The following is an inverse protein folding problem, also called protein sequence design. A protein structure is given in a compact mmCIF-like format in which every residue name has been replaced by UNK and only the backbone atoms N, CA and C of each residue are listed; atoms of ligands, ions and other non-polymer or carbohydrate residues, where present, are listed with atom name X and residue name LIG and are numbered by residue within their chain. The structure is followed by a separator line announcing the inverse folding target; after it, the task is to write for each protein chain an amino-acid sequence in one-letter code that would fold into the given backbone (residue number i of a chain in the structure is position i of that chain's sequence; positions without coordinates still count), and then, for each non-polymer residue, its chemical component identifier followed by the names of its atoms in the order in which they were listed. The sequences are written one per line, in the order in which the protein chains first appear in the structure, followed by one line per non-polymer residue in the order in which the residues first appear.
data_IF_521179388798
#
_entry.id   IF_521179388798
#
_cell.length_a   1.000
_cell.length_b   1.000
_cell.length_c   1.000
_cell.angle_alpha   90.00
_cell.angle_beta   90.00
_cell.angle_gamma   90.00
#
_symmetry.space_group_name_H-M   'P 1'
#
loop_
_entity.id
_entity.type
_entity.pdbx_description
1 polymer ?
#
# COMPACT_ATOMS: atom_id res chain seq x y z
N UNK A 1 10.69 10.88 -9.92
CA UNK A 1 9.11 10.57 -10.11
C UNK A 1 7.69 10.67 -10.93
N UNK A 2 7.63 12.42 -10.13
CA UNK A 2 6.58 12.86 -11.03
C UNK A 2 6.55 12.75 -12.52
N UNK A 3 8.15 13.32 -12.86
CA UNK A 3 7.93 13.69 -14.27
C UNK A 3 8.24 12.09 -15.27
N UNK A 4 8.76 11.09 -14.78
CA UNK A 4 8.38 9.87 -15.10
C UNK A 4 7.25 8.91 -15.47
N UNK A 5 6.28 9.14 -14.56
CA UNK A 5 4.98 8.98 -14.81
C UNK A 5 4.25 9.15 -15.91
N UNK A 6 4.42 10.62 -16.02
CA UNK A 6 4.27 11.52 -16.77
C UNK A 6 4.44 11.54 -17.93
N UNK A 7 5.16 10.90 -18.36
CA UNK A 7 5.75 10.06 -19.84
C UNK A 7 5.23 8.84 -20.08
N UNK A 8 4.60 8.40 -19.51
CA UNK A 8 4.34 6.74 -19.08
C UNK A 8 3.12 6.74 -19.51
N UNK A 9 2.26 7.64 -19.17
CA UNK A 9 0.80 8.26 -19.32
C UNK A 9 0.39 8.97 -21.07
N UNK A 10 1.54 9.62 -21.08
CA UNK A 10 1.12 10.29 -22.06
C UNK A 10 1.69 9.58 -23.49
N UNK A 11 2.71 8.57 -23.13
CA UNK A 11 3.63 7.89 -24.15
C UNK A 11 2.79 6.76 -24.65
N UNK A 12 1.83 5.92 -23.82
CA UNK A 12 1.00 4.88 -24.40
C UNK A 12 0.23 4.90 -24.87
N UNK A 13 -0.71 6.73 -24.45
CA UNK A 13 -1.55 6.61 -25.96
C UNK A 13 -0.84 7.06 -27.34
N UNK A 14 0.17 8.09 -27.24
CA UNK A 14 0.77 8.22 -28.10
C UNK A 14 1.50 7.38 -29.50
N UNK A 15 1.87 5.68 -28.67
CA UNK A 15 2.70 4.99 -29.35
C UNK A 15 1.36 4.34 -29.87
N UNK A 16 0.10 4.43 -29.58
CA UNK A 16 -0.82 3.37 -30.17
C UNK A 16 -1.23 4.07 -31.60
N UNK A 17 -1.25 3.34 -32.59
CA UNK A 17 -1.38 3.09 -34.17
C UNK A 17 -2.53 3.99 -34.30
N UNK A 18 -2.94 5.07 -35.43
CA UNK A 18 -4.35 5.68 -35.22
C UNK A 18 -4.95 4.44 -35.92
N UNK A 19 -5.87 4.57 -35.31
CA UNK A 19 -7.39 3.52 -34.73
C UNK A 19 -7.74 4.31 -35.69
N UNK A 20 -9.19 3.34 -36.77
CA UNK A 20 -9.76 3.55 -37.60
C UNK A 20 -10.92 4.23 -36.86
N UNK A 21 -11.68 5.03 -37.29
CA UNK A 21 -12.90 5.51 -36.83
C UNK A 21 -13.87 4.18 -36.52
N UNK A 22 -13.77 3.07 -36.78
CA UNK A 22 -14.89 2.29 -36.25
C UNK A 22 -14.61 1.97 -35.15
N UNK A 23 -13.34 1.67 -34.60
CA UNK A 23 -12.65 1.54 -33.55
C UNK A 23 -12.86 2.50 -32.35
N UNK A 24 -13.16 3.86 -32.58
CA UNK A 24 -12.76 4.98 -32.05
C UNK A 24 -14.50 5.42 -31.55
N UNK A 25 -15.52 5.16 -32.36
CA UNK A 25 -16.49 4.70 -31.83
C UNK A 25 -17.03 3.36 -31.02
N UNK A 26 -16.12 2.37 -31.40
CA UNK A 26 -16.67 1.59 -30.29
C UNK A 26 -16.51 1.75 -28.80
N UNK A 27 -15.10 2.32 -28.99
CA UNK A 27 -14.58 2.57 -27.44
C UNK A 27 -15.92 3.68 -26.95
N UNK A 28 -15.83 4.50 -27.90
CA UNK A 28 -17.26 5.71 -26.65
C UNK A 28 -18.38 5.03 -26.68
N UNK A 29 -18.71 4.22 -27.47
CA UNK A 29 -19.98 3.57 -27.32
C UNK A 29 -19.65 2.44 -25.76
N UNK A 30 -18.48 1.60 -25.08
CA UNK A 30 -18.24 1.12 -24.50
C UNK A 30 -18.56 2.20 -23.00
N UNK A 31 -17.79 3.41 -23.07
CA UNK A 31 -17.45 4.17 -22.27
C UNK A 31 -19.00 4.35 -21.71
N UNK A 32 -19.80 5.13 -22.99
CA UNK A 32 -21.04 5.10 -22.45
C UNK A 32 -22.08 4.48 -22.13
N UNK A 33 -21.95 3.49 -22.10
CA UNK A 33 -22.36 1.98 -21.79
C UNK A 33 -22.35 1.58 -20.40
N UNK A 34 -20.95 1.90 -20.16
CA UNK A 34 -20.40 1.83 -18.40
C UNK A 34 -20.64 3.11 -17.37
N UNK A 35 -21.29 4.22 -18.12
CA UNK A 35 -21.56 5.14 -17.73
C UNK A 35 -20.32 5.77 -16.97
N UNK A 36 -19.13 5.73 -17.94
CA UNK A 36 -17.76 6.25 -17.80
C UNK A 36 -17.74 7.78 -18.82
N UNK A 37 -18.41 8.05 -19.51
CA UNK A 37 -18.72 9.16 -20.19
C UNK A 37 -20.46 10.21 -20.43
N UNK A 38 -20.63 11.26 -20.10
CA UNK A 38 -21.41 11.58 -20.11
C UNK A 38 -22.15 12.02 -21.35
N UNK A 39 -23.72 12.29 -21.15
CA UNK A 39 -24.59 12.27 -22.53
C UNK A 39 -23.84 13.42 -23.73
N UNK A 40 -22.89 13.86 -23.37
CA UNK A 40 -22.57 15.31 -24.04
C UNK A 40 -21.22 14.83 -24.67
N UNK A 41 -21.34 13.85 -25.53
CA UNK A 41 -20.39 12.73 -26.30
C UNK A 41 -21.61 12.49 -27.67
N UNK A 42 -22.55 12.55 -27.84
CA UNK A 42 -23.60 12.64 -28.94
C UNK A 42 -24.50 11.75 -29.04
N UNK A 43 -25.16 11.48 -29.37
CA UNK A 43 -26.57 11.24 -29.34
C UNK A 43 -26.93 10.13 -28.40
N UNK A 44 -27.84 10.25 -27.62
CA UNK A 44 -28.48 9.13 -26.29
C UNK A 44 -29.32 7.49 -26.76
N UNK A 45 -29.24 7.57 -28.59
CA UNK A 45 -29.52 6.04 -29.19
C UNK A 45 -28.75 5.06 -28.42
N UNK A 46 -29.54 3.84 -27.85
CA UNK A 46 -29.09 2.86 -27.28
C UNK A 46 -28.05 1.67 -28.18
N UNK A 47 -26.88 2.25 -28.05
CA UNK A 47 -25.89 1.44 -29.01
C UNK A 47 -25.47 0.66 -28.45
N UNK A 48 -25.91 -0.76 -29.30
CA UNK A 48 -25.76 -2.05 -28.48
C UNK A 48 -24.49 -2.29 -28.71
N UNK A 49 -23.84 -2.96 -27.74
CA UNK A 49 -22.41 -3.43 -27.83
C UNK A 49 -22.80 -4.39 -28.33
N UNK A 50 -21.23 -4.78 -29.46
CA UNK A 50 -21.14 -6.16 -30.14
C UNK A 50 -19.98 -7.06 -28.81
N UNK A 51 -20.17 -8.15 -29.17
CA UNK A 51 -19.19 -9.12 -28.65
C UNK A 51 -17.45 -8.49 -29.30
N UNK A 52 -17.48 -8.29 -30.50
CA UNK A 52 -16.18 -8.14 -31.40
C UNK A 52 -15.99 -6.66 -30.95
N UNK A 53 -16.60 -5.25 -30.28
CA UNK A 53 -16.32 -4.40 -30.10
C UNK A 53 -16.21 -4.56 -28.73
N UNK A 54 -16.45 -5.33 -27.41
CA UNK A 54 -16.32 -5.51 -25.92
C UNK A 54 -14.55 -6.35 -26.05
N UNK A 55 -14.35 -7.31 -27.13
CA UNK A 55 -13.32 -7.51 -27.39
C UNK A 55 -11.91 -6.93 -27.61
N UNK A 56 -12.44 -6.06 -28.29
CA UNK A 56 -11.61 -4.87 -29.22
C UNK A 56 -11.37 -3.85 -27.78
N UNK A 57 -12.25 -3.72 -26.99
CA UNK A 57 -11.73 -2.86 -25.51
C UNK A 57 -11.23 -3.82 -24.92
N UNK A 58 -11.28 -4.85 -24.84
CA UNK A 58 -10.04 -5.44 -23.80
C UNK A 58 -9.01 -6.04 -24.08
N UNK A 59 -8.53 -5.83 -25.47
CA UNK A 59 -7.35 -6.02 -26.58
C UNK A 59 -6.86 -4.53 -26.27
N UNK A 60 -7.63 -3.41 -26.35
CA UNK A 60 -6.99 -1.53 -26.38
C UNK A 60 -6.66 -2.20 -24.56
N UNK A 61 -7.04 -2.50 -23.42
CA UNK A 61 -6.80 -2.41 -22.21
C UNK A 61 -5.82 -3.20 -22.09
N UNK A 62 -5.52 -4.53 -22.61
CA UNK A 62 -4.00 -5.17 -22.61
C UNK A 62 -2.97 -4.89 -23.23
N UNK A 63 -3.04 -3.76 -24.47
CA UNK A 63 -1.95 -3.03 -24.63
C UNK A 63 -1.54 -1.81 -23.75
N UNK A 64 -2.75 -1.12 -23.31
CA UNK A 64 -2.66 -0.05 -22.19
C UNK A 64 -1.38 -0.55 -21.43
N UNK A 65 -2.04 -1.61 -20.23
CA UNK A 65 -1.23 -2.54 -19.36
C UNK A 65 0.42 -3.20 -19.62
N UNK A 66 0.30 -3.64 -20.68
CA UNK A 66 1.65 -3.99 -21.60
C UNK A 66 2.85 -2.66 -21.97
N UNK A 67 2.13 -2.05 -21.93
CA UNK A 67 2.51 -0.53 -22.07
C UNK A 67 3.32 0.09 -20.73
N UNK A 68 2.57 0.14 -20.02
CA UNK A 68 2.58 0.62 -18.76
C UNK A 68 3.79 -0.78 -17.68
N UNK A 69 3.79 -1.70 -18.08
CA UNK A 69 4.49 -2.61 -17.71
C UNK A 69 6.22 -2.52 -18.53
N UNK A 70 6.05 -2.60 -19.71
CA UNK A 70 7.38 -2.37 -20.82
C UNK A 70 8.14 -0.84 -19.75
N UNK A 71 7.44 -0.22 -19.71
CA UNK A 71 8.04 1.16 -18.79
C UNK A 71 8.25 1.50 -17.59
N UNK A 72 7.95 0.28 -16.73
CA UNK A 72 8.35 0.06 -15.75
C UNK A 72 9.32 -1.01 -15.65
N UNK A 73 9.94 -1.74 -16.72
CA UNK A 73 10.63 -2.82 -16.32
C UNK A 73 12.25 -2.12 -17.23
N UNK A 74 11.84 -1.13 -18.25
CA UNK A 74 12.61 0.10 -18.43
C UNK A 74 13.45 1.04 -17.27
N UNK A 75 12.65 1.06 -16.24
CA UNK A 75 13.14 1.90 -15.02
C UNK A 75 13.58 1.04 -13.85
N UNK A 76 14.89 1.38 -13.97
CA UNK A 76 16.17 0.50 -12.71
C UNK A 76 15.21 0.37 -11.25
N UNK A 77 14.37 1.31 -10.60
CA UNK A 77 14.22 1.39 -9.75
C UNK A 77 12.58 0.65 -9.78
N UNK A 78 11.88 0.20 -10.53
CA UNK A 78 11.02 0.31 -10.41
C UNK A 78 10.46 -1.81 -11.38
N UNK A 79 11.33 -1.64 -11.69
CA UNK A 79 11.75 -3.48 -12.68
C UNK A 79 11.02 -4.43 -11.78
N UNK A 80 11.55 -4.64 -10.46
CA UNK A 80 11.89 -5.81 -9.23
C UNK A 80 10.09 -5.32 -9.00
N UNK A 81 9.79 -4.29 -8.95
CA UNK A 81 8.04 -4.06 -8.52
C UNK A 81 7.05 -4.39 -9.88
N UNK A 82 7.29 -4.21 -11.15
CA UNK A 82 6.55 -4.34 -12.13
C UNK A 82 5.59 -5.27 -12.29
N UNK A 83 5.78 -6.20 -11.77
CA UNK A 83 4.46 -7.57 -12.15
C UNK A 83 3.47 -7.27 -10.81
N UNK A 84 3.78 -6.43 -9.54
CA UNK A 84 3.17 -6.30 -8.75
C UNK A 84 1.94 -5.03 -8.61
N UNK A 85 2.97 -4.21 -9.73
CA UNK A 85 2.29 -2.76 -9.78
C UNK A 85 1.32 -2.82 -10.62
N UNK A 86 1.40 -3.82 -12.24
CA UNK A 86 0.42 -4.23 -13.06
C UNK A 86 -0.16 -4.56 -12.57
N UNK A 87 -0.75 -6.19 -11.40
CA UNK A 87 -1.50 -6.31 -10.89
C UNK A 87 -2.42 -5.58 -10.28
N UNK A 88 -1.95 -5.08 -9.58
CA UNK A 88 -2.59 -3.66 -8.78
C UNK A 88 -3.24 -2.94 -9.22
N UNK A 89 -2.79 -2.32 -10.40
CA UNK A 89 -3.29 -1.42 -11.24
C UNK A 89 -4.24 -2.20 -12.13
N UNK A 90 -4.38 -3.38 -12.89
CA UNK A 90 -5.24 -4.18 -13.58
C UNK A 90 -6.66 -4.42 -12.43
N UNK A 91 -6.61 -4.39 -11.35
CA UNK A 91 -7.58 -4.21 -10.99
C UNK A 91 -8.32 -3.36 -10.08
N UNK A 92 -7.58 -1.82 -11.20
CA UNK A 92 -8.80 -0.99 -10.93
C UNK A 92 -9.43 -0.08 -12.27
N UNK A 93 -9.89 0.65 -12.17
CA UNK A 93 -10.63 1.27 -13.79
C UNK A 93 -9.68 2.65 -14.36
N UNK A 94 -7.87 2.20 -14.04
CA UNK A 94 -7.06 2.75 -14.69
C UNK A 94 -7.29 2.75 -16.14
N UNK A 95 -7.83 1.56 -17.00
CA UNK A 95 -7.53 1.37 -18.04
C UNK A 95 -8.92 2.00 -18.95
N UNK A 96 -9.61 1.96 -18.08
CA UNK A 96 -11.02 2.82 -18.46
C UNK A 96 -10.57 4.11 -18.33
N UNK A 97 -9.98 4.99 -17.62
CA UNK A 97 -10.10 6.46 -17.24
C UNK A 97 -8.80 6.60 -18.84
N UNK A 98 -7.70 5.63 -19.22
CA UNK A 98 -6.97 6.18 -20.53
C UNK A 98 -8.08 5.88 -21.69
N UNK A 99 -8.93 4.89 -21.28
CA UNK A 99 -9.95 4.79 -22.98
C UNK A 99 -10.74 6.61 -22.84
N UNK A 100 -11.16 6.55 -21.18
CA UNK A 100 -12.02 8.56 -21.80
C UNK A 100 -10.33 9.02 -22.36
N UNK A 101 -9.31 9.27 -21.83
CA UNK A 101 -8.66 10.28 -21.99
C UNK A 101 -8.31 9.91 -24.06
N UNK A 102 -8.31 9.02 -24.48
CA UNK A 102 -8.03 8.40 -25.76
C UNK A 102 -9.58 8.79 -26.58
N UNK A 103 -10.90 9.07 -26.02
CA UNK A 103 -11.55 9.57 -26.61
C UNK A 103 -11.85 11.61 -26.62
N UNK A 104 -11.54 11.74 -25.68
CA UNK A 104 -11.43 13.69 -24.97
C UNK A 104 -10.14 13.70 -26.25
N UNK A 105 -9.35 12.93 -26.92
CA UNK A 105 -8.29 14.00 -27.69
C UNK A 105 -9.09 13.93 -29.08
N UNK A 106 -9.96 13.13 -29.05
CA UNK A 106 -10.92 13.11 -30.66
C UNK A 106 -11.52 14.75 -30.84
N UNK A 107 -11.46 15.21 -32.29
CA UNK A 107 -11.63 16.60 -32.58
C UNK A 107 -13.56 16.78 -32.96
N UNK A 108 -13.56 15.40 -32.74
CA UNK A 108 -15.61 15.65 -33.28
C UNK A 108 -16.13 15.37 -32.35
N UNK A 109 -16.00 15.71 -30.53
CA UNK A 109 -16.46 15.79 -29.61
C UNK A 109 -17.21 17.50 -29.91
N UNK A 110 -18.23 17.55 -29.04
CA UNK A 110 -19.63 18.32 -28.82
C UNK A 110 -18.94 19.59 -27.70
N UNK A 111 -18.22 19.04 -26.75
CA UNK A 111 -17.57 19.74 -25.59
C UNK A 111 -16.57 20.61 -26.23
N UNK A 112 -16.98 21.82 -25.38
CA UNK A 112 -15.93 23.15 -25.32
C UNK A 112 -14.37 22.51 -24.97
N UNK A 113 -13.49 23.29 -25.79
CA UNK A 113 -12.15 23.54 -25.72
C UNK A 113 -11.39 23.22 -23.88
N UNK A 114 -12.27 24.28 -23.10
CA UNK A 114 -11.86 24.32 -21.96
C UNK A 114 -12.65 23.19 -21.04
N UNK A 115 -13.75 22.59 -21.32
CA UNK A 115 -14.43 21.76 -20.73
C UNK A 115 -13.76 20.47 -20.75
N UNK A 116 -13.38 20.33 -21.99
CA UNK A 116 -12.02 19.08 -22.39
C UNK A 116 -11.17 18.88 -21.56
N UNK A 117 -10.74 20.04 -21.73
CA UNK A 117 -8.92 20.12 -20.68
C UNK A 117 -9.41 19.62 -19.11
N UNK A 118 -10.30 20.46 -18.47
CA UNK A 118 -10.78 20.14 -17.33
C UNK A 118 -11.25 18.76 -16.94
N UNK A 119 -12.04 18.35 -17.64
CA UNK A 119 -12.26 16.67 -17.71
C UNK A 119 -10.68 15.94 -18.13
N UNK A 120 -10.03 16.46 -18.91
CA UNK A 120 -8.31 15.74 -18.91
C UNK A 120 -7.59 15.59 -18.02
N UNK A 121 -7.78 16.84 -17.33
CA UNK A 121 -6.72 17.02 -16.08
C UNK A 121 -7.36 16.39 -14.90
N UNK A 122 -8.45 16.32 -14.67
CA UNK A 122 -9.04 15.04 -13.55
C UNK A 122 -8.80 13.74 -13.87
N UNK A 123 -9.36 13.27 -15.20
CA UNK A 123 -9.17 11.72 -14.97
C UNK A 123 -7.48 11.25 -15.31
N UNK A 124 -6.71 12.34 -15.33
CA UNK A 124 -4.99 12.04 -15.45
C UNK A 124 -4.91 12.14 -13.78
N UNK A 125 -5.37 13.41 -13.50
CA UNK A 125 -5.21 12.76 -11.82
C UNK A 125 -5.52 11.63 -11.28
N UNK A 126 -6.66 11.14 -11.00
CA UNK A 126 -7.51 9.78 -11.05
C UNK A 126 -6.55 8.73 -11.46
N UNK A 127 -5.73 8.91 -12.65
CA UNK A 127 -5.20 7.60 -13.43
C UNK A 127 -3.62 8.09 -12.24
N UNK A 128 -3.53 9.04 -12.33
CA UNK A 128 -1.97 8.84 -11.56
C UNK A 128 -2.11 8.65 -10.07
N UNK A 129 -3.13 8.96 -9.26
CA UNK A 129 -3.27 8.57 -8.00
C UNK A 129 -3.66 6.52 -8.38
N UNK A 130 -3.83 5.97 -9.07
CA UNK A 130 -4.36 4.23 -8.65
C UNK A 130 -2.60 4.13 -9.34
N UNK A 131 -1.75 4.34 -9.90
CA UNK A 131 -0.78 4.10 -10.24
C UNK A 131 0.40 4.42 -8.79
N UNK A 132 -0.06 5.86 -8.05
CA UNK A 132 0.86 6.19 -7.34
C UNK A 132 0.50 5.25 -5.86
N UNK A 133 -0.37 4.97 -5.86
CA UNK A 133 -1.27 3.89 -4.87
C UNK A 133 -0.84 2.43 -5.05
N UNK A 134 -0.89 2.10 -6.42
CA UNK A 134 0.02 0.45 -6.94
C UNK A 134 1.88 0.82 -6.37
N UNK A 135 2.29 1.91 -6.63
CA UNK A 135 3.34 1.65 -6.72
C UNK A 135 3.69 1.65 -5.12
N UNK A 136 3.39 2.65 -4.39
CA UNK A 136 3.56 2.97 -2.70
C UNK A 136 3.29 1.33 -1.68
N UNK A 137 1.97 0.72 -2.61
CA UNK A 137 1.76 -0.43 -1.94
C UNK A 137 2.43 -1.63 -2.07
N UNK A 138 3.49 -1.69 -3.78
CA UNK A 138 4.46 -3.15 -3.96
C UNK A 138 5.38 -2.10 -3.38
N UNK A 139 6.33 -1.63 -3.28
CA UNK A 139 7.45 -0.87 -2.50
C UNK A 139 7.41 -1.24 -1.09
N UNK A 140 6.26 -0.90 -0.44
CA UNK A 140 6.01 -1.35 0.91
C UNK A 140 6.17 -2.72 1.17
N UNK A 141 5.35 -3.80 0.33
CA UNK A 141 5.04 -5.35 0.16
C UNK A 141 7.02 -5.53 0.07
N UNK A 142 7.22 -5.06 0.00
CA UNK A 142 9.04 -5.55 -0.24
C UNK A 142 9.94 -5.20 1.20
N UNK A 143 9.72 -4.29 1.21
CA UNK A 143 10.47 -3.22 2.65
C UNK A 143 9.79 -4.23 3.80
N UNK A 144 8.26 -4.00 3.88
CA UNK A 144 7.96 -5.25 4.98
C UNK A 144 8.11 -6.40 4.95
N UNK A 145 8.25 -7.00 3.56
CA UNK A 145 8.48 -8.25 3.58
C UNK A 145 9.96 -8.78 3.92
N UNK A 146 11.33 -8.32 3.39
CA UNK A 146 12.78 -8.17 3.78
C UNK A 146 12.81 -7.73 5.39
N UNK A 147 11.89 -7.05 6.33
CA UNK A 147 11.77 -6.74 7.57
C UNK A 147 11.29 -7.96 8.28
N UNK A 148 10.02 -8.73 7.23
CA UNK A 148 9.73 -10.26 8.14
C UNK A 148 11.21 -11.23 7.97
N UNK A 149 11.78 -11.28 6.45
CA UNK A 149 12.63 -12.14 6.63
C UNK A 149 13.68 -11.58 7.68
N UNK A 150 14.15 -10.63 7.53
CA UNK A 150 15.06 -10.53 8.83
C UNK A 150 14.86 -10.80 10.15
N UNK A 151 13.44 -10.98 10.36
CA UNK A 151 13.44 -11.47 11.88
C UNK A 151 13.69 -13.23 12.17
N UNK A 152 13.38 -13.78 11.05
CA UNK A 152 13.41 -14.86 10.91
C UNK A 152 14.70 -15.74 10.21
N UNK A 153 15.79 -14.85 10.13
CA UNK A 153 17.43 -15.13 9.99
C UNK A 153 18.38 -15.01 11.21
N UNK A 154 18.52 -16.37 11.92
CA UNK A 154 19.15 -15.86 13.04
C UNK A 154 20.56 -15.65 13.35
N UNK A 155 21.43 -15.11 11.85
CA UNK A 155 22.58 -14.97 12.29
C UNK A 155 22.76 -13.63 12.45
N UNK A 156 21.96 -12.41 12.74
CA UNK A 156 21.86 -10.87 12.75
C UNK A 156 21.62 -10.68 14.49
N UNK A 157 20.39 -11.31 14.89
CA UNK A 157 19.24 -10.72 16.08
C UNK A 157 20.02 -11.13 17.63
N UNK A 158 21.27 -11.95 17.20
CA UNK A 158 21.77 -12.80 18.82
C UNK A 158 22.15 -11.84 19.84
N UNK A 159 21.84 -10.03 19.36
CA UNK A 159 22.72 -8.98 20.34
C UNK A 159 21.72 -7.59 20.74
N UNK A 160 20.16 -8.31 20.87
CA UNK A 160 18.91 -7.44 21.65
C UNK A 160 18.88 -7.82 23.19
N UNK A 161 18.77 -6.69 24.08
CA UNK A 161 18.35 -6.75 25.32
C UNK A 161 17.40 -7.93 25.29
N UNK A 162 17.72 -8.80 25.69
CA UNK A 162 15.80 -10.28 26.19
C UNK A 162 15.63 -9.91 27.38
N UNK A 163 14.61 -9.91 26.96
CA UNK A 163 13.39 -9.57 28.27
C UNK A 163 13.52 -9.94 29.13
N UNK A 164 13.63 -9.97 30.14
CA UNK A 164 13.12 -10.90 31.26
C UNK A 164 12.46 -11.73 31.68
N UNK A 165 13.00 -12.83 32.03
CA UNK A 165 12.02 -14.24 31.90
C UNK A 165 10.45 -14.09 32.69
N UNK A 166 10.25 -12.81 33.40
CA UNK A 166 9.20 -12.36 33.51
C UNK A 166 8.45 -11.50 32.73
N UNK A 167 8.69 -10.58 31.94
CA UNK A 167 8.49 -9.53 30.99
C UNK A 167 8.37 -10.57 29.84
N UNK A 168 9.30 -11.64 29.37
CA UNK A 168 8.69 -12.59 28.71
C UNK A 168 7.19 -13.58 29.18
N UNK A 169 7.24 -14.37 30.19
CA UNK A 169 6.17 -14.47 30.64
C UNK A 169 5.01 -14.07 30.26
N UNK A 170 4.66 -12.57 30.01
CA UNK A 170 3.82 -11.64 30.65
C UNK A 170 3.79 -10.71 29.07
N UNK A 171 4.46 -11.46 28.27
CA UNK A 171 4.32 -10.96 26.94
C UNK A 171 3.43 -12.40 26.06
N UNK A 172 3.94 -13.30 26.62
CA UNK A 172 3.41 -14.27 26.16
C UNK A 172 1.87 -15.07 26.60
N UNK A 173 1.62 -14.77 27.54
CA UNK A 173 0.85 -14.89 28.32
C UNK A 173 -0.55 -13.68 27.73
N UNK A 174 -0.20 -12.45 27.28
CA UNK A 174 -0.94 -11.44 26.72
C UNK A 174 -1.37 -12.13 25.48
N UNK A 175 0.00 -12.65 24.36
CA UNK A 175 -0.79 -13.14 22.89
C UNK A 175 -1.41 -14.46 23.41
N UNK A 176 -1.56 -15.02 24.39
CA UNK A 176 -2.18 -16.33 24.23
C UNK A 176 -3.71 -15.72 24.94
N UNK A 177 -3.56 -15.42 26.07
CA UNK A 177 -5.09 -14.91 26.48
C UNK A 177 -5.60 -13.63 25.41
N UNK A 178 -5.30 -13.18 24.43
CA UNK A 178 -6.31 -12.49 23.89
C UNK A 178 -6.41 -12.96 22.46
N UNK A 179 -5.67 -14.16 22.38
CA UNK A 179 -6.11 -14.72 20.48
C UNK A 179 -5.43 -14.39 19.32
N UNK A 180 -4.19 -13.92 20.13
CA UNK A 180 -3.60 -13.25 18.61
C UNK A 180 -2.48 -13.75 17.53
N UNK A 181 -2.76 -15.29 18.84
CA UNK A 181 -2.31 -16.68 17.63
C UNK A 181 -2.64 -17.88 18.06
N UNK A 182 -3.07 -18.50 16.87
CA UNK A 182 -4.07 -19.88 16.82
C UNK A 182 -3.24 -20.72 18.14
N UNK A 183 -3.72 -20.83 18.92
CA UNK A 183 -3.01 -22.12 20.19
C UNK A 183 -3.12 -23.25 19.19
N UNK A 184 -4.06 -23.71 18.17
CA UNK A 184 -4.04 -24.98 17.81
C UNK A 184 -3.06 -25.36 16.82
N UNK A 185 -2.62 -24.26 16.39
CA UNK A 185 -1.41 -24.34 14.82
C UNK A 185 -0.21 -24.33 16.17
N UNK A 186 0.35 -23.25 16.72
CA UNK A 186 1.27 -23.85 17.20
C UNK A 186 1.75 -24.41 18.75
N UNK A 187 1.27 -24.47 19.46
CA UNK A 187 1.18 -25.64 20.71
C UNK A 187 1.82 -24.42 22.10
N UNK A 188 0.83 -23.47 21.86
CA UNK A 188 1.66 -21.99 22.64
C UNK A 188 1.56 -22.44 24.16
N UNK A 189 2.85 -22.39 24.57
CA UNK A 189 3.09 -22.53 25.89
C UNK A 189 3.37 -21.01 26.45
N UNK A 190 2.21 -20.79 27.76
CA UNK A 190 2.77 -19.27 28.60
C UNK A 190 3.49 -19.41 29.31
N UNK A 191 4.21 -20.32 29.98
CA UNK A 191 5.33 -20.83 31.06
C UNK A 191 6.37 -21.74 30.40
N UNK A 192 7.13 -21.33 29.69
CA UNK A 192 8.29 -22.46 29.24
C UNK A 192 9.18 -22.65 30.15
N UNK A 193 9.54 -21.80 30.71
CA UNK A 193 10.72 -21.96 31.97
C UNK A 193 10.12 -22.28 33.19
N UNK A 194 8.90 -21.92 33.63
CA UNK A 194 8.62 -22.74 34.37
C UNK A 194 8.80 -21.97 35.95
N UNK A 195 8.83 -20.61 35.60
CA UNK A 195 9.27 -19.65 36.36
C UNK A 195 7.93 -19.38 37.60
N UNK A 196 8.02 -18.58 38.77
CA UNK A 196 7.09 -18.63 39.35
C UNK A 196 6.35 -17.38 39.19
N UNK A 197 4.79 -17.65 39.32
CA UNK A 197 4.20 -16.32 38.33
C UNK A 197 3.26 -15.91 39.56
N UNK A 198 2.67 -16.62 40.66
CA UNK A 198 1.66 -16.85 41.86
C UNK A 198 1.56 -14.99 42.18
N UNK A 199 2.61 -13.98 41.71
CA UNK A 199 2.63 -12.76 42.08
C UNK A 199 2.61 -11.67 41.24
N UNK A 200 2.91 -12.15 39.37
CA UNK A 200 3.14 -11.54 38.89
C UNK A 200 2.03 -11.02 37.98
N UNK A 201 2.10 -9.29 38.25
CA UNK A 201 0.95 -8.38 37.29
C UNK A 201 1.24 -8.33 36.04
N UNK A 202 0.97 -9.24 35.33
CA UNK A 202 1.64 -9.32 33.55
C UNK A 202 0.59 -8.27 33.17
N UNK A 203 -0.37 -7.22 33.37
CA UNK A 203 -1.13 -6.18 32.97
C UNK A 203 -0.25 -4.86 33.04
N UNK A 204 0.19 -4.57 34.09
CA UNK A 204 1.28 -3.91 34.29
C UNK A 204 2.72 -3.61 33.84
N UNK A 205 3.43 -5.01 34.22
CA UNK A 205 4.36 -5.07 32.96
C UNK A 205 4.08 -5.33 31.26
N UNK A 206 3.37 -5.81 30.63
CA UNK A 206 3.06 -5.77 29.57
C UNK A 206 2.85 -4.20 29.15
N UNK A 207 2.01 -3.37 30.10
CA UNK A 207 1.87 -1.95 29.41
C UNK A 207 3.15 -1.16 29.81
N UNK A 208 4.25 -1.98 30.30
CA UNK A 208 5.88 -1.44 30.89
C UNK A 208 6.29 -1.46 29.24
N UNK A 209 6.30 -2.66 29.15
CA UNK A 209 7.06 -3.18 27.38
C UNK A 209 6.32 -2.08 26.02
N UNK A 210 5.03 -2.39 26.17
CA UNK A 210 4.44 -1.16 25.35
C UNK A 210 4.97 0.04 25.58
N UNK A 211 4.70 0.95 26.65
CA UNK A 211 4.84 2.17 26.48
C UNK A 211 6.80 1.90 26.13
N UNK A 212 7.26 1.17 26.83
CA UNK A 212 9.50 1.56 26.14
C UNK A 212 9.13 1.52 24.78
N UNK A 213 8.57 0.55 23.88
CA UNK A 213 8.80 0.81 22.76
C UNK A 213 8.18 1.67 22.24
N UNK A 214 7.16 2.39 22.52
CA UNK A 214 6.61 3.55 21.97
C UNK A 214 7.60 4.65 22.00
N UNK A 215 8.54 4.64 23.35
CA UNK A 215 9.03 5.29 23.37
C UNK A 215 9.97 5.41 22.60
N UNK A 216 10.91 4.03 21.96
CA UNK A 216 11.73 3.98 21.13
C UNK A 216 11.46 4.47 19.34
N UNK A 217 10.35 4.08 19.39
CA UNK A 217 9.53 4.48 17.78
C UNK A 217 9.48 5.73 17.66
N UNK A 218 9.51 6.86 19.15
CA UNK A 218 9.35 8.53 19.55
C UNK A 218 10.87 8.90 19.00
N UNK A 219 11.76 8.03 19.68
CA UNK A 219 12.93 8.56 19.43
C UNK A 219 13.54 8.31 18.13
N UNK A 220 13.58 7.36 17.55
CA UNK A 220 14.07 7.33 16.16
C UNK A 220 12.69 8.09 14.80
N UNK A 221 11.91 8.13 15.55
CA UNK A 221 11.01 9.43 14.68
C UNK A 221 11.98 10.53 14.74
N UNK A 222 11.98 11.15 15.87
CA UNK A 222 13.00 12.33 15.76
C UNK A 222 13.80 12.69 16.04
N UNK A 223 14.99 11.67 15.76
CA UNK A 223 16.23 11.70 15.39
C UNK A 223 16.31 11.54 13.71
N UNK A 224 15.55 11.11 13.36
CA UNK A 224 15.27 10.70 11.85
C UNK A 224 15.26 12.13 11.02
N UNK A 225 13.95 12.85 11.86
CA UNK A 225 13.27 14.00 11.06
C UNK A 225 14.81 15.42 11.48
N UNK A 226 15.23 15.18 12.79
CA UNK A 226 16.53 16.00 13.15
C UNK A 226 18.23 16.44 12.64
N UNK A 227 17.85 14.59 12.06
CA UNK A 227 19.42 14.46 11.07
C UNK A 227 19.43 15.20 9.54
N UNK A 228 18.08 15.81 9.17
CA UNK A 228 18.02 16.24 7.73
C UNK A 228 17.59 17.77 8.15
N UNK A 229 17.94 18.18 9.28
CA UNK A 229 17.33 20.00 9.40
C UNK A 229 18.43 20.28 10.47
N UNK A 230 19.53 21.26 9.98
CA UNK A 230 20.83 21.83 11.14
C UNK A 230 19.91 23.05 11.69
N UNK A 231 18.77 23.82 11.29
CA UNK A 231 18.28 24.61 12.09
C UNK A 231 16.71 24.80 12.53
N UNK A 232 16.57 24.82 13.76
CA UNK A 232 15.15 25.01 14.43
C UNK A 232 13.95 24.51 14.02
N UNK A 233 13.22 23.60 15.15
CA UNK A 233 12.16 24.54 15.46
C UNK A 233 11.25 23.04 16.87
N UNK A 234 11.66 23.45 18.16
CA UNK A 234 11.30 22.64 19.25
C UNK A 234 9.98 22.33 19.58
N UNK A 235 9.21 22.97 18.53
CA UNK A 235 7.93 23.43 18.57
C UNK A 235 6.57 22.39 17.81
N UNK A 236 7.42 22.35 15.97
CA UNK A 236 6.60 21.58 15.65
C UNK A 236 7.08 19.77 15.57
N UNK A 237 8.13 19.70 16.44
CA UNK A 237 8.78 18.32 16.60
C UNK A 237 7.85 17.52 17.81
N UNK A 238 7.17 18.28 18.34
CA UNK A 238 6.05 17.87 19.61
C UNK A 238 5.28 17.55 18.86
N UNK A 239 4.80 17.96 17.72
CA UNK A 239 3.10 17.82 17.38
C UNK A 239 3.03 16.38 16.31
N UNK A 240 4.26 16.44 15.64
CA UNK A 240 4.97 15.18 15.14
C UNK A 240 4.86 13.95 15.41
N UNK A 241 5.72 14.32 16.81
CA UNK A 241 5.90 13.15 17.91
C UNK A 241 4.51 12.38 18.36
N UNK A 242 3.58 13.63 18.71
CA UNK A 242 2.52 13.07 19.54
C UNK A 242 1.29 12.67 18.55
N UNK A 243 1.74 12.98 17.06
CA UNK A 243 0.82 12.25 16.18
C UNK A 243 1.13 10.80 15.56
N UNK A 244 2.74 10.78 15.91
CA UNK A 244 2.99 8.96 15.60
C UNK A 244 2.63 8.38 16.92
N UNK A 245 2.72 8.72 18.13
CA UNK A 245 2.16 7.95 19.07
C UNK A 245 0.92 7.66 19.31
N UNK A 246 0.56 8.68 19.11
CA UNK A 246 -1.21 8.79 18.64
C UNK A 246 -1.82 7.78 17.89
N UNK A 247 -0.71 7.40 16.75
CA UNK A 247 -1.33 6.50 15.87
C UNK A 247 -0.75 5.28 15.95
N UNK A 248 0.30 5.18 16.89
CA UNK A 248 1.10 3.66 17.14
C UNK A 248 -0.27 2.75 17.94
N UNK A 249 -1.02 3.94 19.30
CA UNK A 249 -1.78 3.65 20.25
C UNK A 249 -2.82 3.25 20.04
N UNK A 250 -3.39 3.92 18.86
CA UNK A 250 -5.01 3.63 18.39
C UNK A 250 -5.10 2.55 17.68
N UNK A 251 -3.68 2.36 16.56
CA UNK A 251 -3.61 1.22 15.80
C UNK A 251 -3.31 -0.40 16.14
N UNK A 252 -2.53 0.28 17.60
CA UNK A 252 -2.12 -1.35 18.71
C UNK A 252 -1.07 -1.61 17.97
N UNK A 253 -0.04 -0.49 17.83
CA UNK A 253 0.69 -1.22 16.73
C UNK A 253 1.73 -2.06 17.42
N UNK A 254 2.19 -2.65 18.80
CA UNK A 254 2.86 -3.46 19.80
C UNK A 254 2.22 -4.49 19.81
N UNK A 255 0.88 -4.74 19.85
CA UNK A 255 0.10 -5.76 20.14
C UNK A 255 -0.35 -6.35 18.94
N UNK A 256 -0.29 -5.84 17.78
CA UNK A 256 -0.17 -6.20 16.09
C UNK A 256 1.47 -7.28 16.01
N UNK A 257 2.10 -6.29 16.24
CA UNK A 257 3.83 -6.95 16.15
C UNK A 257 4.07 -7.90 17.11
N UNK A 258 3.90 -7.97 18.40
CA UNK A 258 3.77 -8.74 19.27
C UNK A 258 3.95 -10.41 18.54
N UNK A 259 2.57 -10.98 18.41
CA UNK A 259 2.56 -12.43 17.31
C UNK A 259 4.06 -12.76 16.79
N UNK A 260 4.22 -11.86 16.09
CA UNK A 260 5.45 -11.74 14.81
C UNK A 260 7.03 -12.06 15.42
N UNK A 261 6.94 -11.65 17.11
CA UNK A 261 8.47 -11.77 17.60
C UNK A 261 8.30 -12.79 18.04
N UNK A 262 7.24 -12.81 18.82
CA UNK A 262 6.72 -14.54 19.57
C UNK A 262 7.23 -15.56 18.60
N UNK A 263 6.28 -15.58 17.08
CA UNK A 263 6.91 -16.66 16.26
C UNK A 263 8.15 -16.75 15.79
N UNK A 264 9.19 -16.02 16.23
CA UNK A 264 10.93 -16.17 15.91
C UNK A 264 10.88 -17.41 16.31
N UNK A 265 10.62 -17.65 17.84
CA UNK A 265 10.99 -18.52 18.48
C UNK A 265 10.80 -20.44 18.11
N UNK A 266 9.56 -20.42 17.09
CA UNK A 266 9.09 -21.16 16.42
C UNK A 266 9.79 -21.59 14.88
N UNK A 267 10.23 -23.03 14.71
CA UNK A 267 10.90 -23.51 13.99
C UNK A 267 9.62 -23.83 13.15
N UNK A 268 9.05 -22.51 12.48
CA UNK A 268 7.96 -22.15 11.15
C UNK A 268 8.36 -23.23 10.02
N UNK A 269 7.73 -23.65 9.23
CA UNK A 269 8.10 -24.09 7.90
C UNK A 269 8.23 -23.09 7.20
N UNK A 270 8.96 -23.14 5.73
CA UNK A 270 8.56 -21.81 4.62
C UNK A 270 7.90 -21.80 4.68
N UNK A 271 6.66 -22.29 3.85
CA UNK A 271 4.94 -22.43 3.92
C UNK A 271 4.06 -21.39 4.65
N UNK A 272 4.77 -21.74 6.20
CA UNK A 272 3.96 -21.16 7.34
C UNK A 272 4.80 -19.33 7.10
N UNK A 273 5.74 -19.57 7.47
CA UNK A 273 6.83 -18.25 7.34
C UNK A 273 6.54 -17.38 6.16
N UNK A 274 5.35 -17.80 4.64
CA UNK A 274 5.01 -17.04 3.82
C UNK A 274 3.73 -16.57 4.11
N UNK A 275 3.00 -17.47 4.75
CA UNK A 275 1.94 -17.41 5.09
C UNK A 275 1.54 -15.91 6.47
N UNK A 276 2.71 -15.79 7.31
CA UNK A 276 2.35 -14.96 8.26
C UNK A 276 3.23 -13.95 7.57
N UNK A 277 4.37 -13.96 6.59
CA UNK A 277 5.26 -13.19 6.07
C UNK A 277 3.42 -11.77 5.08
N UNK A 278 2.76 -12.30 4.62
CA UNK A 278 1.76 -11.74 4.14
C UNK A 278 0.62 -11.13 4.99
N UNK A 279 0.41 -11.75 6.21
CA UNK A 279 -0.21 -11.18 7.51
C UNK A 279 0.15 -9.86 8.04
N UNK A 280 1.78 -9.96 8.05
CA UNK A 280 2.45 -8.92 8.28
C UNK A 280 2.97 -7.74 7.60
N UNK A 281 2.74 -8.03 6.43
CA UNK A 281 2.94 -6.40 5.13
C UNK A 281 1.38 -6.40 5.29
N UNK A 282 0.62 -7.71 5.26
CA UNK A 282 -0.91 -6.36 5.45
C UNK A 282 -1.27 -5.37 6.94
N UNK A 283 -0.82 -5.89 7.48
CA UNK A 283 -0.78 -5.54 9.02
C UNK A 283 0.01 -3.62 9.17
N UNK A 284 1.33 -4.36 8.37
CA UNK A 284 1.82 -2.90 8.33
C UNK A 284 1.51 -1.93 6.95
N UNK A 285 0.96 -2.34 5.86
CA UNK A 285 0.38 -1.43 5.09
C UNK A 285 -0.76 -1.10 5.93
N UNK A 286 -1.78 -1.69 6.55
CA UNK A 286 -2.89 -0.76 7.46
C UNK A 286 -2.11 0.21 8.08
N UNK A 287 -1.33 -0.19 8.70
CA UNK A 287 -0.91 1.27 9.93
C UNK A 287 -0.13 1.85 9.13
N UNK A 288 0.92 1.78 7.85
CA UNK A 288 1.21 2.81 7.30
C UNK A 288 0.42 3.92 6.73
N UNK A 289 -1.03 3.30 5.70
CA UNK A 289 -1.97 4.13 5.92
C UNK A 289 -2.47 5.03 6.48
N UNK A 290 -2.91 4.69 7.55
CA UNK A 290 -3.31 5.35 9.08
C UNK A 290 -2.67 6.48 9.85
N UNK A 291 -0.82 6.13 9.51
CA UNK A 291 -0.19 6.85 9.75
C UNK A 291 0.08 8.39 8.76
N UNK A 292 -0.08 8.07 7.22
CA UNK A 292 -0.08 8.78 6.07
C UNK A 292 -1.49 9.45 6.29
N UNK A 293 -2.33 9.57 6.43
CA UNK A 293 -3.65 9.80 6.62
C UNK A 293 -4.03 10.63 8.04
N UNK A 294 -3.48 10.02 9.04
CA UNK A 294 -3.63 10.89 10.18
C UNK A 294 -2.52 12.18 10.46
N UNK A 295 -1.29 11.84 10.35
CA UNK A 295 -0.33 12.75 10.46
C UNK A 295 0.01 13.85 9.56
N UNK A 296 0.29 13.19 8.00
CA UNK A 296 0.57 14.08 7.03
C UNK A 296 -0.74 15.18 6.66
N UNK A 297 -1.81 15.14 7.22
CA UNK A 297 -2.79 16.10 6.69
C UNK A 297 -2.63 17.21 7.99
N UNK A 298 -2.06 16.99 9.46
CA UNK A 298 -2.17 17.69 10.49
C UNK A 298 -1.01 18.81 10.26
N UNK A 299 0.10 18.43 9.01
CA UNK A 299 1.33 19.20 9.16
C UNK A 299 1.00 20.34 8.12
N UNK A 300 -0.15 20.03 7.18
CA UNK A 300 -0.14 21.19 5.92
C UNK A 300 -1.38 22.47 6.43
N UNK A 301 -1.78 22.43 7.75
CA UNK A 301 -2.68 23.29 8.16
C UNK A 301 -1.51 24.26 9.01
#
# INVERSE_FOLDING_TARGET
MKLIILILAVAVVAKSAPLKTSTDNCIANYLKKNELLTSAFGDESEVEITASCEMLVQTIKINIYKSLEDSLIEDEEMKEHSECIIDNVYETDYGDKLLVLHVLEKDNLTLKEDEKMEMKNVILQDAYALITKALLKCKMNSIFGEIFDSMFNEEENSSEEELSDIEDYCVRKYIIDNNLLDKSKYQLNKNPKNIDTTSVDCVTIFNSVVEQIEREIVKIYTKEINSSSEESKEDEDKTGSDCVLKVVRLGKYVEMLAPFDYLIEFNLSDEEKAKEKIKFINIMDDLTEQFALKCYTLTKK
#
